data_IF_899394501673
#
_entry.id   IF_899394501673
#
_cell.length_a   1.000
_cell.length_b   1.000
_cell.length_c   1.000
_cell.angle_alpha   90.00
_cell.angle_beta   90.00
_cell.angle_gamma   90.00
#
_symmetry.space_group_name_H-M   'P 1'
#
loop_
_entity.id
_entity.type
_entity.pdbx_description
1 polymer ?
#
# COMPACT_ATOMS: atom_id res chain seq x y z
N UNK A 1 7.27 -36.53 18.70
CA UNK A 1 6.40 -35.45 18.10
C UNK A 1 6.87 -34.50 18.24
N UNK A 2 7.58 -33.85 19.11
CA UNK A 2 7.72 -32.02 19.25
C UNK A 2 8.89 -31.66 17.86
N UNK A 3 9.78 -32.82 17.24
CA UNK A 3 10.09 -31.94 16.60
C UNK A 3 9.56 -31.85 15.37
N UNK A 4 8.42 -32.60 14.87
CA UNK A 4 7.37 -32.46 13.83
C UNK A 4 6.46 -30.75 13.88
N UNK A 5 6.14 -30.60 15.19
CA UNK A 5 5.86 -29.64 15.90
C UNK A 5 6.84 -28.46 15.55
N UNK A 6 7.67 -28.40 15.91
CA UNK A 6 8.80 -27.08 15.60
C UNK A 6 8.97 -26.82 14.51
N UNK A 7 9.01 -28.24 13.41
CA UNK A 7 8.93 -28.03 12.05
C UNK A 7 7.89 -27.04 11.31
N UNK A 8 6.82 -27.48 11.86
CA UNK A 8 5.32 -26.71 11.46
C UNK A 8 5.52 -25.81 11.41
N UNK A 9 5.56 -24.51 13.22
CA UNK A 9 6.06 -23.85 13.88
C UNK A 9 6.38 -22.83 12.52
N UNK A 10 7.89 -23.52 12.52
CA UNK A 10 8.66 -22.58 11.64
C UNK A 10 8.31 -22.73 10.15
N UNK A 11 7.86 -23.44 9.56
CA UNK A 11 7.60 -23.34 8.16
C UNK A 11 6.02 -22.11 8.22
N UNK A 12 5.20 -22.15 9.48
CA UNK A 12 4.16 -21.27 9.61
C UNK A 12 4.66 -19.85 10.03
N UNK A 13 5.83 -19.97 10.90
CA UNK A 13 6.21 -18.46 10.43
C UNK A 13 7.33 -17.73 9.81
N UNK A 14 7.46 -18.60 8.91
CA UNK A 14 8.28 -18.65 7.16
C UNK A 14 7.81 -18.03 6.28
N UNK A 15 6.58 -18.78 6.42
CA UNK A 15 5.33 -18.51 5.14
C UNK A 15 4.58 -17.09 5.63
N UNK A 16 4.33 -16.76 6.77
CA UNK A 16 3.87 -15.24 7.57
C UNK A 16 4.51 -14.59 7.44
N UNK A 17 5.89 -14.22 7.60
CA UNK A 17 6.83 -13.65 7.18
C UNK A 17 6.95 -12.85 5.28
N UNK A 18 6.86 -14.16 4.72
CA UNK A 18 6.70 -13.65 3.07
C UNK A 18 5.87 -13.28 2.96
N UNK A 19 4.68 -13.53 3.01
CA UNK A 19 3.49 -12.71 2.84
C UNK A 19 2.78 -11.71 3.32
N UNK A 20 3.33 -10.90 4.52
CA UNK A 20 3.65 -9.53 4.86
C UNK A 20 4.77 -8.98 3.92
N UNK A 21 5.60 -9.19 3.68
CA UNK A 21 6.52 -8.35 3.03
C UNK A 21 6.16 -8.22 1.58
N UNK A 22 5.88 -9.65 1.13
CA UNK A 22 4.89 -9.38 -0.71
C UNK A 22 3.86 -8.67 -0.51
N UNK A 23 2.47 -8.51 0.64
CA UNK A 23 1.83 -7.50 0.32
C UNK A 23 2.13 -6.12 0.93
N UNK A 24 3.05 -5.28 2.08
CA UNK A 24 4.06 -4.22 1.94
C UNK A 24 4.36 -3.86 0.36
N UNK A 25 4.76 -4.38 -0.08
CA UNK A 25 6.28 -4.28 -0.98
C UNK A 25 4.88 -3.70 -2.33
N UNK A 26 3.97 -4.42 -2.41
CA UNK A 26 2.87 -4.12 -3.57
C UNK A 26 2.17 -2.93 -3.24
N UNK A 27 1.75 -2.78 -1.55
CA UNK A 27 1.27 -1.61 -1.08
C UNK A 27 1.68 -0.73 -1.58
N UNK A 28 2.93 -0.42 -1.23
CA UNK A 28 3.78 0.60 -1.56
C UNK A 28 3.95 1.15 -3.01
N UNK A 29 3.93 0.60 -3.81
CA UNK A 29 4.20 0.81 -5.58
C UNK A 29 2.68 1.02 -5.94
N UNK A 30 1.79 0.38 -5.08
CA UNK A 30 0.17 0.97 -5.64
C UNK A 30 0.06 2.18 -5.28
N UNK A 31 0.23 2.57 -4.02
CA UNK A 31 0.52 3.72 -3.14
C UNK A 31 1.04 5.27 -3.92
N UNK A 32 2.20 4.35 -4.16
CA UNK A 32 3.63 5.23 -5.15
C UNK A 32 2.92 5.89 -6.45
N UNK A 33 2.28 4.93 -6.96
CA UNK A 33 1.60 4.96 -8.52
C UNK A 33 0.41 6.05 -8.33
N UNK A 34 -0.25 6.06 -7.63
CA UNK A 34 -1.37 6.70 -6.96
C UNK A 34 -1.22 7.71 -6.64
N UNK A 35 -0.23 8.13 -5.86
CA UNK A 35 0.67 9.65 -5.57
C UNK A 35 1.02 10.16 -7.05
N UNK A 36 1.66 9.87 -7.53
CA UNK A 36 2.45 10.15 -8.72
C UNK A 36 1.67 10.90 -9.41
N UNK A 37 0.38 10.07 -10.16
CA UNK A 37 -0.48 10.38 -10.95
C UNK A 37 -1.44 11.42 -10.26
N UNK A 38 -2.06 11.41 -9.14
CA UNK A 38 -2.76 12.38 -8.45
C UNK A 38 -2.00 13.63 -8.29
N UNK A 39 -0.53 13.52 -8.25
CA UNK A 39 0.11 15.03 -7.67
C UNK A 39 0.68 15.69 -8.46
N UNK A 40 1.06 15.08 -9.92
CA UNK A 40 0.86 15.28 -11.46
C UNK A 40 -0.54 15.67 -12.30
N UNK A 41 -1.68 15.61 -11.71
CA UNK A 41 -3.14 15.68 -12.08
C UNK A 41 -3.38 17.31 -11.38
N UNK A 42 -3.13 16.87 -10.32
CA UNK A 42 -3.18 18.25 -9.04
C UNK A 42 -2.70 19.81 -10.01
N UNK A 43 -1.58 19.32 -10.15
CA UNK A 43 -0.90 20.32 -10.69
C UNK A 43 -0.90 21.29 -11.73
N UNK A 44 -1.46 20.07 -12.55
CA UNK A 44 -1.76 20.48 -14.28
C UNK A 44 -3.51 20.99 -14.38
N UNK A 45 -4.29 20.68 -13.35
CA UNK A 45 -5.60 21.13 -13.45
C UNK A 45 -6.12 22.14 -13.67
N UNK A 46 -5.20 23.54 -14.11
CA UNK A 46 -5.49 24.54 -14.96
C UNK A 46 -5.38 25.84 -13.60
N UNK A 47 -5.43 25.30 -12.35
CA UNK A 47 -6.00 25.88 -10.98
C UNK A 47 -4.82 26.63 -10.47
N UNK A 48 -3.44 26.19 -10.95
CA UNK A 48 -2.06 26.50 -10.46
C UNK A 48 -2.04 26.22 -8.88
N UNK A 49 -2.64 24.77 -8.16
CA UNK A 49 -2.48 24.16 -7.29
C UNK A 49 -1.27 24.78 -6.84
N UNK A 50 -1.33 25.00 -5.13
CA UNK A 50 0.09 25.03 -4.59
C UNK A 50 0.85 23.62 -4.31
N UNK A 51 1.81 23.52 -3.88
CA UNK A 51 2.19 21.94 -3.53
C UNK A 51 2.24 21.38 -2.71
N UNK A 52 1.77 22.13 -1.21
CA UNK A 52 1.28 21.50 -0.39
C UNK A 52 0.05 21.46 0.05
N UNK A 53 -0.67 21.79 -1.09
CA UNK A 53 -1.96 21.24 -1.61
C UNK A 53 -2.37 20.22 -2.09
N UNK A 54 -1.36 20.28 -2.66
CA UNK A 54 -1.52 18.66 -3.85
C UNK A 54 -1.14 17.55 -3.18
N UNK A 55 -0.01 17.85 -2.11
CA UNK A 55 0.70 16.64 -1.64
C UNK A 55 -0.39 16.20 -0.40
N UNK A 56 -1.00 17.16 0.33
CA UNK A 56 -2.23 16.73 1.00
C UNK A 56 -3.44 16.00 0.78
N UNK A 57 -4.13 16.83 -0.31
CA UNK A 57 -5.05 16.09 -1.41
C UNK A 57 -4.56 14.53 -1.48
N UNK A 58 -3.30 14.56 -2.14
CA UNK A 58 -3.32 13.36 -2.78
C UNK A 58 -2.68 12.26 -1.69
N UNK A 59 -2.40 12.54 -1.00
CA UNK A 59 -2.33 11.64 -0.01
C UNK A 59 -3.29 11.28 1.08
N UNK A 60 -4.16 12.13 1.12
CA UNK A 60 -5.41 11.99 1.60
C UNK A 60 -6.66 10.68 0.29
N UNK A 61 -6.45 11.09 -0.66
CA UNK A 61 -7.39 10.46 -1.78
C UNK A 61 -6.37 8.85 -1.87
N UNK A 62 -5.49 8.48 -1.83
CA UNK A 62 -4.59 7.60 -2.32
C UNK A 62 -4.91 6.81 -1.03
N UNK A 63 -4.56 7.63 -0.02
CA UNK A 63 -4.92 6.26 1.62
C UNK A 63 -6.30 5.98 1.32
N UNK A 64 -7.17 6.63 1.03
CA UNK A 64 -8.77 6.22 1.03
C UNK A 64 -8.79 4.84 -0.04
N UNK A 65 -8.33 5.42 -1.69
CA UNK A 65 -8.40 4.31 -2.22
C UNK A 65 -7.28 2.65 -1.65
N UNK A 66 -6.32 3.21 -1.30
CA UNK A 66 -6.04 1.68 -0.78
C UNK A 66 -6.83 1.03 0.22
N UNK A 67 -7.42 2.05 1.64
CA UNK A 67 -8.74 1.43 2.53
C UNK A 67 -9.63 0.62 1.68
N UNK A 68 -9.64 1.48 0.88
CA UNK A 68 -11.39 0.34 0.20
C UNK A 68 -10.94 -0.71 -0.72
N UNK A 69 -9.71 -0.78 -1.33
CA UNK A 69 -9.10 -1.78 -1.76
C UNK A 69 -8.68 -3.28 -0.95
N UNK A 70 -8.52 -2.93 0.58
CA UNK A 70 -8.58 -3.64 1.74
C UNK A 70 -9.49 -4.29 2.12
N UNK A 71 -10.35 -3.39 2.46
CA UNK A 71 -11.89 -3.27 2.76
C UNK A 71 -13.03 -4.26 1.61
N UNK A 72 -12.70 -4.39 0.37
CA UNK A 72 -13.51 -4.62 -0.57
C UNK A 72 -12.80 -5.97 -1.19
N UNK A 73 -11.37 -6.32 -0.72
CA UNK A 73 -10.85 -7.85 -0.67
C UNK A 73 -11.03 -8.42 -1.97
N UNK A 74 -9.95 -7.82 -3.27
CA UNK A 74 -9.66 -7.98 -4.34
C UNK A 74 -8.20 -9.37 -3.83
#
# INVERSE_FOLDING_TARGET
MAKIVAVFLMCMVAIAAVHIHKAEATTEQQFSECYHTCHKECFQDGKANGYTFCEMKCDADCASKELKAKLLGQ
#
